data_IF_761163755991
#
_entry.id   IF_761163755991
#
_cell.length_a   1.000
_cell.length_b   1.000
_cell.length_c   1.000
_cell.angle_alpha   90.00
_cell.angle_beta   90.00
_cell.angle_gamma   90.00
#
_symmetry.space_group_name_H-M   'P 1'
#
loop_
_entity.id
_entity.type
_entity.pdbx_description
1 polymer ?
#
# COMPACT_ATOMS: atom_id res chain seq x y z
N UNK A 1 -20.44 -27.73 -50.08
CA UNK A 1 -19.09 -28.91 -49.79
C UNK A 1 -17.70 -28.17 -49.06
N UNK A 2 -17.51 -28.58 -47.41
CA UNK A 2 -16.63 -28.17 -46.33
C UNK A 2 -16.39 -26.94 -46.29
N UNK A 3 -16.68 -26.48 -45.21
CA UNK A 3 -16.57 -26.54 -43.92
C UNK A 3 -14.76 -25.67 -43.81
N UNK A 4 -15.41 -25.13 -42.54
CA UNK A 4 -14.21 -24.54 -41.55
C UNK A 4 -14.69 -23.63 -40.26
N UNK A 5 -14.95 -24.04 -39.27
CA UNK A 5 -15.97 -23.48 -38.31
C UNK A 5 -13.94 -23.75 -37.53
N UNK A 6 -13.62 -22.83 -37.23
CA UNK A 6 -12.92 -22.56 -36.26
C UNK A 6 -12.93 -21.21 -35.21
N UNK A 7 -13.93 -21.80 -34.25
CA UNK A 7 -13.41 -21.56 -32.90
C UNK A 7 -13.05 -20.47 -32.96
N UNK A 8 -13.49 -18.68 -32.08
CA UNK A 8 -13.80 -18.82 -30.69
C UNK A 8 -12.32 -19.44 -29.30
N UNK A 9 -11.09 -19.47 -29.56
CA UNK A 9 -9.97 -20.01 -28.74
C UNK A 9 -9.11 -18.87 -29.12
N UNK A 10 -9.65 -17.27 -28.12
CA UNK A 10 -8.30 -16.58 -27.97
C UNK A 10 -7.42 -16.94 -26.66
N UNK A 11 -6.25 -17.41 -27.69
CA UNK A 11 -5.42 -18.29 -26.70
C UNK A 11 -4.87 -17.77 -25.71
N UNK A 12 -4.80 -18.92 -24.41
CA UNK A 12 -4.62 -19.05 -23.13
C UNK A 12 -3.47 -18.51 -22.55
N UNK A 13 -2.41 -17.56 -23.62
CA UNK A 13 -1.19 -17.25 -23.67
C UNK A 13 -0.89 -15.88 -23.67
N UNK A 14 -1.36 -14.97 -23.41
CA UNK A 14 -1.39 -13.46 -23.50
C UNK A 14 -0.16 -13.34 -22.48
N UNK A 15 1.03 -13.00 -23.22
CA UNK A 15 2.57 -12.64 -22.86
C UNK A 15 2.44 -11.58 -21.85
N UNK A 16 3.69 -12.11 -20.55
CA UNK A 16 3.69 -11.19 -19.27
C UNK A 16 3.65 -9.95 -20.04
N UNK A 17 2.86 -9.26 -19.23
CA UNK A 17 2.72 -7.30 -19.89
C UNK A 17 3.74 -6.64 -19.87
N UNK A 18 4.23 -6.13 -21.08
CA UNK A 18 5.99 -5.30 -21.27
C UNK A 18 6.12 -4.61 -19.97
N UNK A 19 7.12 -5.37 -19.40
CA UNK A 19 8.07 -4.73 -18.52
C UNK A 19 7.95 -2.80 -18.42
N UNK A 20 7.85 -2.10 -19.27
CA UNK A 20 7.21 -0.77 -19.46
C UNK A 20 5.89 -0.71 -18.42
N UNK A 21 4.77 -1.17 -18.66
CA UNK A 21 3.40 -1.02 -18.58
C UNK A 21 3.33 -1.39 -16.82
N UNK A 22 4.02 -2.51 -16.79
CA UNK A 22 4.54 -3.37 -15.19
C UNK A 22 4.91 -1.97 -14.25
N UNK A 23 5.79 -1.39 -14.61
CA UNK A 23 6.60 -0.34 -13.79
C UNK A 23 5.15 0.71 -13.60
N UNK A 24 4.68 1.05 -14.62
CA UNK A 24 3.66 2.03 -14.78
C UNK A 24 2.84 1.93 -13.96
N UNK A 25 2.37 0.49 -13.91
CA UNK A 25 1.39 0.01 -12.96
C UNK A 25 2.14 0.27 -11.69
N UNK A 26 3.04 -0.38 -11.28
CA UNK A 26 3.64 -0.50 -10.28
C UNK A 26 4.16 1.02 -9.14
N UNK A 27 4.17 2.35 -10.14
CA UNK A 27 4.53 3.47 -9.97
C UNK A 27 2.99 4.04 -9.79
N UNK A 28 1.75 4.19 -10.20
CA UNK A 28 0.80 4.66 -9.58
C UNK A 28 -0.30 3.93 -8.39
N UNK A 29 0.26 2.43 -8.09
CA UNK A 29 -0.17 1.84 -6.86
C UNK A 29 0.93 2.48 -5.64
N UNK A 30 1.97 2.73 -5.67
CA UNK A 30 3.22 3.56 -5.08
C UNK A 30 2.84 4.84 -4.81
N UNK A 31 2.58 5.67 -5.86
CA UNK A 31 2.26 7.11 -5.19
C UNK A 31 0.78 7.13 -4.91
N UNK A 32 -0.43 6.35 -4.89
CA UNK A 32 -1.71 6.36 -4.41
C UNK A 32 -1.58 5.87 -3.09
N UNK A 33 -0.42 5.02 -2.79
CA UNK A 33 0.51 4.86 -1.08
C UNK A 33 0.76 6.14 -0.61
N UNK A 34 1.84 6.75 -1.59
CA UNK A 34 2.42 8.12 -0.95
C UNK A 34 1.57 8.79 -0.45
N UNK A 35 0.63 9.12 -1.46
CA UNK A 35 -0.63 10.03 -1.02
C UNK A 35 -1.21 9.98 0.09
N UNK A 36 -1.58 8.64 0.51
CA UNK A 36 -2.15 8.03 1.54
C UNK A 36 -1.38 8.54 2.65
N UNK A 37 -0.05 8.02 3.02
CA UNK A 37 1.27 8.49 3.71
C UNK A 37 0.78 9.70 4.33
N UNK A 38 1.06 10.19 3.42
CA UNK A 38 1.16 11.91 3.44
C UNK A 38 0.07 12.44 3.96
N UNK A 39 -1.51 11.94 3.91
CA UNK A 39 -2.60 12.83 4.19
C UNK A 39 -2.71 12.20 5.83
N UNK A 40 -2.24 10.85 5.97
CA UNK A 40 -1.87 10.14 7.53
C UNK A 40 -1.03 10.76 8.45
N UNK A 41 0.08 11.42 7.56
CA UNK A 41 0.95 12.21 8.51
C UNK A 41 0.37 13.53 8.82
N UNK A 42 -0.46 14.30 7.48
CA UNK A 42 -0.68 15.60 8.01
C UNK A 42 -1.83 15.52 9.19
N UNK A 43 -2.58 14.46 9.25
CA UNK A 43 -3.70 14.27 10.66
C UNK A 43 -3.37 14.22 11.87
N UNK A 44 -2.08 13.16 11.39
CA UNK A 44 -0.83 13.07 12.89
C UNK A 44 -0.42 14.18 13.55
N UNK A 45 0.14 15.08 11.96
CA UNK A 45 1.08 16.35 12.97
C UNK A 45 0.57 17.82 13.49
N UNK A 46 -0.93 17.39 12.49
CA UNK A 46 -2.09 18.30 12.99
C UNK A 46 -2.61 17.99 14.51
N UNK A 47 -2.82 16.87 14.62
CA UNK A 47 -3.21 16.59 16.28
C UNK A 47 -2.25 16.53 17.08
N UNK A 48 -0.93 16.44 16.85
CA UNK A 48 0.07 16.93 17.77
C UNK A 48 0.35 18.44 18.06
N UNK A 49 0.40 19.06 17.38
CA UNK A 49 0.18 20.61 17.18
C UNK A 49 -1.32 21.13 18.09
N UNK A 50 -1.92 20.80 18.03
CA UNK A 50 -3.05 20.62 19.11
C UNK A 50 -3.63 20.59 20.24
N UNK A 51 -3.53 18.94 20.27
CA UNK A 51 -3.63 18.24 21.46
C UNK A 51 -2.05 18.31 22.16
N UNK A 52 -0.97 17.60 21.69
CA UNK A 52 0.31 17.69 22.48
C UNK A 52 0.91 19.38 22.46
N UNK A 53 0.37 20.44 21.69
CA UNK A 53 0.90 21.99 21.84
C UNK A 53 2.08 22.03 21.33
N UNK A 54 2.88 20.66 20.50
CA UNK A 54 4.20 20.86 20.03
C UNK A 54 4.56 21.40 18.75
N UNK A 55 5.91 21.74 18.78
CA UNK A 55 6.30 22.56 17.68
C UNK A 55 6.00 21.82 16.05
N UNK A 56 5.69 22.27 14.99
CA UNK A 56 5.78 21.56 13.51
C UNK A 56 6.04 20.67 13.53
N UNK A 57 7.72 20.90 13.85
CA UNK A 57 8.84 19.58 13.08
C UNK A 57 8.33 18.50 14.16
N UNK A 58 8.33 18.53 15.61
CA UNK A 58 8.50 17.80 16.74
C UNK A 58 7.25 17.00 16.31
N UNK A 59 5.63 17.52 16.01
CA UNK A 59 4.96 16.95 15.99
C UNK A 59 5.16 16.25 14.80
N UNK A 60 5.56 16.39 13.48
CA UNK A 60 5.19 16.00 12.33
C UNK A 60 6.50 14.38 12.70
N UNK A 61 7.51 14.47 13.32
CA UNK A 61 8.34 13.54 13.93
C UNK A 61 6.98 12.62 14.72
N UNK A 62 6.80 12.80 15.25
CA UNK A 62 5.79 12.37 16.29
C UNK A 62 5.16 11.38 15.82
N UNK A 63 4.57 11.78 14.69
CA UNK A 63 3.45 11.02 13.72
C UNK A 63 4.01 10.61 13.04
N UNK A 64 5.17 10.64 12.54
CA UNK A 64 5.93 9.40 11.70
C UNK A 64 6.00 8.30 12.14
N UNK A 65 6.54 8.63 13.62
CA UNK A 65 6.89 7.44 14.71
C UNK A 65 6.23 6.60 14.57
N UNK A 66 4.98 6.98 15.11
CA UNK A 66 4.24 6.11 15.46
C UNK A 66 2.91 5.69 13.79
N UNK A 67 3.20 6.32 12.91
CA UNK A 67 2.81 6.01 11.80
C UNK A 67 3.69 4.79 11.01
N UNK A 68 5.03 4.57 11.84
CA UNK A 68 5.78 3.34 11.39
C UNK A 68 6.03 2.74 12.39
N UNK A 69 4.66 3.07 13.43
CA UNK A 69 4.87 1.45 14.17
C UNK A 69 6.01 1.82 15.50
N UNK A 70 6.64 2.55 15.90
CA UNK A 70 7.24 3.13 17.10
C UNK A 70 6.67 4.22 17.50
N UNK A 71 6.94 4.00 19.18
CA UNK A 71 6.08 5.37 20.23
C UNK A 71 6.56 6.37 19.64
N UNK A 72 6.16 7.62 20.72
CA UNK A 72 6.05 8.93 20.81
C UNK A 72 7.68 9.24 20.90
N UNK A 73 8.10 10.01 20.70
CA UNK A 73 9.19 10.58 21.62
C UNK A 73 9.41 11.67 22.02
N UNK A 74 9.40 11.71 23.36
CA UNK A 74 9.06 12.86 24.83
C UNK A 74 7.88 12.46 25.33
N UNK A 75 7.42 13.57 26.64
CA UNK A 75 6.72 13.72 26.93
C UNK A 75 5.19 13.76 26.25
N UNK A 76 3.98 13.19 26.43
CA UNK A 76 2.44 13.77 26.32
C UNK A 76 2.12 14.54 27.40
N UNK A 77 2.27 15.79 27.44
CA UNK A 77 1.64 16.91 28.35
C UNK A 77 0.32 17.11 29.11
N UNK A 78 -0.59 16.05 28.54
CA UNK A 78 -1.94 15.95 29.12
C UNK A 78 -2.81 14.80 28.76
N UNK A 79 -4.10 14.75 28.98
CA UNK A 79 -4.65 13.37 29.02
C UNK A 79 -5.05 13.81 27.40
N UNK A 80 -5.72 14.78 26.94
CA UNK A 80 -5.72 14.78 25.34
C UNK A 80 -5.25 14.30 24.47
N UNK A 81 -3.25 14.84 24.95
CA UNK A 81 -2.43 14.46 23.81
C UNK A 81 -2.03 12.50 24.28
N UNK A 82 -2.36 12.11 25.03
CA UNK A 82 -2.32 10.38 25.56
C UNK A 82 -3.52 9.93 24.78
N UNK A 83 -5.26 10.79 24.41
CA UNK A 83 -5.98 9.74 23.77
C UNK A 83 -6.38 9.76 22.55
N UNK A 84 -5.02 11.53 21.97
CA UNK A 84 -4.87 11.65 20.43
C UNK A 84 -3.63 10.23 20.09
N UNK A 85 -2.73 10.13 20.77
CA UNK A 85 -1.64 9.39 20.07
C UNK A 85 -2.15 7.84 20.52
N UNK A 86 -2.67 7.73 21.46
CA UNK A 86 -4.19 6.36 21.62
C UNK A 86 -4.53 5.91 20.18
N UNK A 87 -5.04 6.76 20.32
CA UNK A 87 -6.36 6.31 18.76
C UNK A 87 -5.25 6.44 17.44
N UNK A 88 -4.56 7.54 17.40
CA UNK A 88 -3.84 7.58 16.07
C UNK A 88 -2.95 6.13 15.84
N UNK A 89 -1.96 5.85 16.96
CA UNK A 89 -1.10 4.72 16.97
C UNK A 89 -2.26 3.45 16.83
N UNK A 90 -3.33 3.19 17.02
CA UNK A 90 -4.38 2.22 16.67
C UNK A 90 -4.76 2.42 14.81
N UNK A 91 -5.20 3.36 14.75
CA UNK A 91 -5.34 3.88 12.98
C UNK A 91 -3.71 3.33 12.10
N UNK A 92 -2.67 3.97 12.84
CA UNK A 92 -1.47 4.37 12.49
C UNK A 92 -0.77 2.78 11.67
N UNK A 93 -1.60 1.47 12.58
CA UNK A 93 -0.91 0.67 12.48
C UNK A 93 -1.53 -0.28 11.47
N UNK A 94 -2.82 0.07 11.50
CA UNK A 94 -3.82 -0.62 10.04
C UNK A 94 -3.73 0.26 9.03
N UNK A 95 -3.09 1.96 8.96
CA UNK A 95 -2.75 2.73 7.74
C UNK A 95 -1.58 1.91 6.90
N UNK A 96 0.08 1.55 8.33
CA UNK A 96 0.85 1.16 7.90
C UNK A 96 1.14 -0.34 7.01
N UNK A 97 0.28 -1.03 7.27
CA UNK A 97 0.00 -2.51 6.79
C UNK A 97 -1.04 -2.52 5.54
N UNK A 98 -2.06 -1.73 5.90
CA UNK A 98 -2.66 -1.32 4.06
C UNK A 98 -1.64 -0.61 3.41
N UNK A 99 -0.72 0.42 3.35
CA UNK A 99 0.12 0.86 2.85
C UNK A 99 1.38 -0.03 2.23
N UNK A 100 1.68 -1.36 3.18
CA UNK A 100 2.42 -2.08 2.68
C UNK A 100 1.71 -3.60 1.45
N UNK A 101 0.09 -3.43 1.54
CA UNK A 101 -0.41 -4.24 1.09
C UNK A 101 -0.29 -3.40 0.04
N UNK A 102 -1.08 -2.40 -0.01
CA UNK A 102 -1.09 -1.33 -2.10
C UNK A 102 -0.22 -1.42 -2.78
N UNK A 103 1.16 -1.41 -2.26
CA UNK A 103 2.03 -1.96 -2.40
C UNK A 103 2.73 -3.00 -3.05
N UNK A 104 2.58 -3.83 -1.93
CA UNK A 104 2.38 -5.61 -2.95
C UNK A 104 1.67 -5.85 -3.59
N UNK A 105 0.41 -5.77 -3.72
CA UNK A 105 -0.46 -6.21 -4.35
C UNK A 105 -0.19 -6.29 -5.80
N UNK A 106 -0.10 -5.51 -6.05
CA UNK A 106 0.86 -5.88 -7.94
C UNK A 106 1.78 -6.67 -8.02
N UNK A 107 2.37 -6.58 -6.87
CA UNK A 107 3.61 -7.90 -6.81
C UNK A 107 3.21 -9.75 -6.73
N UNK A 108 2.63 -9.64 -5.90
CA UNK A 108 2.01 -10.73 -5.63
C UNK A 108 1.11 -11.23 -6.70
N UNK A 109 0.23 -10.56 -6.92
CA UNK A 109 -0.94 -10.73 -7.94
C UNK A 109 0.03 -11.09 -9.27
N UNK A 110 1.27 -10.61 -9.79
CA UNK A 110 1.68 -11.12 -11.16
C UNK A 110 2.60 -12.10 -10.67
N UNK A 111 2.96 -12.50 -9.33
CA UNK A 111 3.51 -13.83 -8.74
C UNK A 111 2.72 -14.76 -9.18
N UNK A 112 1.58 -14.43 -8.68
CA UNK A 112 0.72 -15.72 -8.72
C UNK A 112 -0.14 -15.83 -9.82
N UNK A 113 -0.21 -15.28 -10.77
CA UNK A 113 -0.11 -15.31 -12.34
C UNK A 113 0.88 -15.96 -13.54
N UNK A 114 1.91 -15.62 -12.94
CA UNK A 114 3.13 -15.81 -13.58
C UNK A 114 3.34 -18.20 -13.27
N UNK A 115 3.16 -18.33 -11.21
CA UNK A 115 2.72 -19.58 -11.30
C UNK A 115 1.88 -21.14 -12.36
N UNK A 116 0.02 -19.74 -12.15
CA UNK A 116 -0.72 -20.42 -12.92
C UNK A 116 -0.57 -20.79 -14.35
N UNK A 117 0.42 -20.13 -14.99
CA UNK A 117 0.96 -20.17 -16.39
C UNK A 117 1.85 -20.72 -16.45
N UNK A 118 2.49 -21.49 -15.75
CA UNK A 118 3.74 -22.70 -15.55
C UNK A 118 2.77 -23.85 -15.63
N UNK A 119 1.96 -23.91 -15.21
CA UNK A 119 1.21 -25.13 -14.69
C UNK A 119 0.19 -25.09 -15.79
N UNK A 120 -0.28 -24.76 -16.49
CA UNK A 120 -1.35 -24.72 -17.26
C UNK A 120 0.11 -25.56 -18.58
N UNK A 121 1.10 -25.07 -18.78
CA UNK A 121 1.65 -25.18 -19.81
C UNK A 121 2.29 -26.33 -19.54
N UNK A 122 2.58 -27.26 -18.36
CA UNK A 122 2.83 -28.76 -17.84
C UNK A 122 1.79 -29.80 -17.99
N UNK A 123 0.52 -29.67 -18.22
CA UNK A 123 -0.59 -30.36 -18.45
C UNK A 123 -0.69 -30.64 -20.29
N UNK A 124 -0.62 -29.80 -20.43
CA UNK A 124 -0.48 -29.79 -22.36
C UNK A 124 1.03 -29.94 -23.56
N UNK A 125 1.54 -31.05 -22.42
CA UNK A 125 3.02 -31.17 -22.78
C UNK A 125 2.99 -32.90 -23.05
#
# INVERSE_FOLDING_TARGET
MRSYFRSMFEHRSRPLVPRSVYILRQLRFFLVAQVFVAASLAVGTWGYMHFAHQATVDAFLNASMILAGMGPIGDLPNEGAKLFASFYALYSGIALLTTVAVILAPLVHRMLHALHLEDGQRDEG
#
